data_IF_499098366825
#
_entry.id   IF_499098366825
#
_cell.length_a   1.000
_cell.length_b   1.000
_cell.length_c   1.000
_cell.angle_alpha   90.00
_cell.angle_beta   90.00
_cell.angle_gamma   90.00
#
_symmetry.space_group_name_H-M   'P 1'
#
loop_
_entity.id
_entity.type
_entity.pdbx_description
1 polymer ?
#
# COMPACT_ATOMS: atom_id res chain seq x y z
N UNK A 1 -73.25 -17.37 -18.41
CA UNK A 1 -72.38 -16.31 -17.67
C UNK A 1 -70.84 -17.18 -17.74
N UNK A 2 -70.02 -16.53 -18.69
CA UNK A 2 -68.63 -16.83 -18.91
C UNK A 2 -67.75 -16.25 -17.89
N UNK A 3 -67.44 -17.11 -16.64
CA UNK A 3 -66.51 -16.62 -15.64
C UNK A 3 -64.87 -16.26 -16.83
N UNK A 4 -64.71 -15.09 -16.86
CA UNK A 4 -63.19 -14.53 -17.69
C UNK A 4 -62.10 -14.67 -16.37
N UNK A 5 -61.12 -15.56 -16.27
CA UNK A 5 -60.42 -16.11 -15.11
C UNK A 5 -59.00 -15.27 -15.40
N UNK A 6 -58.43 -13.92 -14.87
CA UNK A 6 -57.78 -13.25 -14.77
C UNK A 6 -56.69 -13.62 -14.22
N UNK A 7 -55.38 -14.11 -15.44
CA UNK A 7 -54.47 -14.33 -14.58
C UNK A 7 -53.45 -12.94 -14.95
N UNK A 8 -53.10 -13.02 -13.30
CA UNK A 8 -52.32 -11.78 -13.23
C UNK A 8 -51.11 -12.53 -12.63
N UNK A 9 -49.88 -12.28 -13.98
CA UNK A 9 -48.63 -12.64 -13.77
C UNK A 9 -47.74 -11.33 -13.13
N UNK A 10 -47.41 -12.15 -11.67
CA UNK A 10 -46.65 -11.05 -10.54
C UNK A 10 -45.08 -10.92 -11.42
N UNK A 11 -44.74 -10.14 -11.92
CA UNK A 11 -42.84 -10.20 -12.93
C UNK A 11 -42.79 -10.05 -11.24
N UNK A 12 -41.79 -10.81 -10.45
CA UNK A 12 -41.15 -10.62 -9.32
C UNK A 12 -39.98 -10.31 -10.06
N UNK A 13 -39.40 -9.21 -9.57
CA UNK A 13 -37.96 -8.47 -9.98
C UNK A 13 -37.15 -8.45 -8.45
N UNK A 14 -36.27 -9.69 -8.79
CA UNK A 14 -35.40 -9.75 -7.96
C UNK A 14 -34.21 -9.05 -7.87
N UNK A 15 -34.47 -8.17 -7.02
CA UNK A 15 -33.09 -7.47 -6.73
C UNK A 15 -31.63 -7.69 -6.19
N UNK A 16 -31.17 -8.35 -6.82
CA UNK A 16 -29.91 -8.64 -6.82
C UNK A 16 -29.02 -7.68 -6.03
N UNK A 17 -28.51 -7.63 -5.07
CA UNK A 17 -27.48 -7.02 -4.23
C UNK A 17 -26.19 -6.38 -4.91
N UNK A 18 -25.93 -5.71 -5.18
CA UNK A 18 -24.94 -5.51 -5.78
C UNK A 18 -23.89 -5.17 -4.48
N UNK A 19 -23.28 -6.06 -4.61
CA UNK A 19 -22.03 -6.07 -2.97
C UNK A 19 -20.69 -5.09 -3.70
N UNK A 20 -20.84 -3.70 -3.85
CA UNK A 20 -19.34 -3.17 -4.32
C UNK A 20 -18.67 -3.71 -2.91
N UNK A 21 -17.92 -4.38 -3.18
CA UNK A 21 -16.73 -4.58 -2.38
C UNK A 21 -15.90 -3.60 -1.66
N UNK A 22 -15.59 -2.98 -0.96
CA UNK A 22 -14.43 -2.21 -0.26
C UNK A 22 -13.62 -2.88 -0.95
N UNK A 23 -12.25 -2.19 -1.61
CA UNK A 23 -11.25 -1.93 -1.95
C UNK A 23 -10.22 -1.90 -0.43
N UNK A 24 -9.94 -2.45 0.00
CA UNK A 24 -9.61 -2.10 1.29
C UNK A 24 -7.97 -1.68 0.89
N UNK A 25 -7.52 -0.56 1.10
CA UNK A 25 -6.01 -0.10 0.61
C UNK A 25 -5.20 -1.06 1.57
N UNK A 26 -4.15 -1.76 1.30
CA UNK A 26 -3.27 -2.45 1.72
C UNK A 26 -2.17 -1.44 2.30
N UNK A 27 -1.97 -1.65 3.54
CA UNK A 27 -1.18 -0.76 4.31
C UNK A 27 0.18 -1.76 4.77
N UNK A 28 1.55 -1.41 4.47
CA UNK A 28 2.80 -2.17 4.58
C UNK A 28 3.41 -0.95 5.80
N UNK A 29 3.81 -1.10 7.71
CA UNK A 29 4.16 -0.70 8.09
C UNK A 29 5.64 -1.08 8.13
N UNK A 30 6.10 0.06 8.71
CA UNK A 30 7.90 0.14 8.96
C UNK A 30 8.03 1.16 10.37
N UNK A 31 8.67 0.23 11.43
CA UNK A 31 8.57 0.85 12.59
C UNK A 31 9.82 1.57 12.53
N UNK A 32 10.26 2.61 13.54
CA UNK A 32 11.15 2.96 13.38
C UNK A 32 11.82 2.94 14.60
N UNK A 33 12.69 2.80 14.87
CA UNK A 33 13.12 1.58 16.34
C UNK A 33 14.29 2.57 16.76
N UNK A 34 14.79 2.46 18.09
CA UNK A 34 15.40 3.00 19.31
C UNK A 34 16.95 2.76 18.95
N UNK A 35 17.05 1.29 18.44
CA UNK A 35 18.26 0.50 18.32
C UNK A 35 18.19 0.01 16.86
N UNK A 36 19.58 -0.62 16.48
CA UNK A 36 19.65 -1.84 15.45
C UNK A 36 18.12 -2.84 15.24
N UNK A 37 17.82 -2.95 14.29
CA UNK A 37 17.94 -2.00 12.08
C UNK A 37 17.53 -0.84 12.76
N UNK A 38 17.05 -0.37 13.39
CA UNK A 38 16.45 1.10 12.82
C UNK A 38 15.46 1.12 12.31
N UNK A 39 15.04 0.71 11.36
CA UNK A 39 13.99 0.67 10.65
C UNK A 39 13.51 -0.75 10.74
N UNK A 40 12.26 -0.80 11.15
CA UNK A 40 11.85 -2.63 11.23
C UNK A 40 10.92 -2.59 10.43
N UNK A 41 10.53 -3.70 9.30
CA UNK A 41 11.97 -4.27 8.35
C UNK A 41 12.87 -3.52 8.21
N UNK A 42 13.79 -3.79 8.05
CA UNK A 42 15.02 -3.41 7.74
C UNK A 42 15.33 -3.06 5.82
N UNK A 43 14.49 -4.43 5.52
CA UNK A 43 14.10 -4.60 4.27
C UNK A 43 13.46 -4.79 3.99
N UNK A 44 11.85 -4.04 3.08
CA UNK A 44 10.75 -4.40 2.91
C UNK A 44 10.09 -4.54 1.30
N UNK A 45 9.80 -5.79 0.72
CA UNK A 45 9.30 -5.88 -0.28
C UNK A 45 8.30 -5.85 -0.37
N UNK A 46 7.33 -5.19 -1.02
CA UNK A 46 5.83 -4.95 -1.41
C UNK A 46 5.34 -4.59 -2.93
N UNK A 47 4.31 -5.40 -2.94
CA UNK A 47 3.48 -4.97 -4.61
C UNK A 47 3.55 -3.24 -4.34
N UNK A 48 3.91 -3.01 -6.01
CA UNK A 48 3.02 -1.59 -6.66
C UNK A 48 1.42 -1.68 -6.26
N UNK A 49 1.39 -0.13 -5.65
CA UNK A 49 -0.31 0.20 -5.44
C UNK A 49 0.05 0.41 -3.95
N UNK A 50 0.86 -0.33 -2.91
CA UNK A 50 0.32 -0.61 -1.46
C UNK A 50 0.82 0.81 -1.13
N UNK A 51 0.28 1.05 -0.13
CA UNK A 51 0.49 1.90 0.87
C UNK A 51 1.38 1.93 1.68
N UNK A 52 2.61 2.38 1.90
CA UNK A 52 3.88 2.25 3.10
C UNK A 52 3.95 3.57 4.30
N UNK A 53 3.74 3.01 5.17
CA UNK A 53 3.36 4.05 6.71
C UNK A 53 4.86 3.96 7.44
N UNK A 54 5.68 4.77 7.85
CA UNK A 54 6.63 4.66 8.70
C UNK A 54 6.29 5.05 10.27
N UNK A 55 6.58 4.81 11.57
CA UNK A 55 5.66 4.83 12.21
C UNK A 55 7.04 5.07 13.30
N UNK A 56 6.90 6.46 13.81
CA UNK A 56 7.85 6.42 14.70
C UNK A 56 8.13 5.98 16.11
N UNK A 57 8.14 5.23 16.60
CA UNK A 57 7.75 4.85 18.33
C UNK A 57 9.45 4.78 19.15
N UNK A 58 9.72 5.82 18.55
CA UNK A 58 11.34 6.52 19.13
C UNK A 58 10.91 7.45 20.17
N UNK A 59 11.21 8.02 21.10
CA UNK A 59 11.26 9.24 21.77
C UNK A 59 12.13 10.83 21.04
N UNK A 60 12.79 10.24 19.93
CA UNK A 60 13.38 11.15 19.26
C UNK A 60 12.55 11.86 17.89
N UNK A 61 12.60 12.83 17.32
CA UNK A 61 12.28 12.75 15.60
C UNK A 61 13.58 11.83 14.95
N UNK A 62 12.49 11.75 14.06
CA UNK A 62 13.51 10.90 12.52
C UNK A 62 12.63 11.68 11.19
N UNK A 63 13.70 11.56 10.55
CA UNK A 63 13.37 11.33 8.73
C UNK A 63 13.29 9.67 8.06
N UNK A 64 12.40 9.73 6.89
CA UNK A 64 12.35 8.76 6.10
C UNK A 64 12.83 9.56 4.33
N UNK A 65 14.08 9.51 4.42
CA UNK A 65 14.66 10.18 2.91
C UNK A 65 15.15 9.84 2.11
N UNK A 66 14.72 9.50 0.31
CA UNK A 66 15.41 8.51 -0.04
C UNK A 66 16.63 9.02 -0.49
N UNK A 67 17.82 8.09 -0.46
CA UNK A 67 18.99 8.59 -1.04
C UNK A 67 19.47 9.44 -2.42
N UNK A 68 18.00 9.60 -3.43
CA UNK A 68 18.32 10.73 -4.54
C UNK A 68 17.93 11.85 -4.20
N UNK A 69 17.09 11.84 -2.51
CA UNK A 69 17.22 12.98 -2.33
C UNK A 69 19.10 14.23 -2.08
N UNK A 70 19.50 12.79 -1.99
CA UNK A 70 21.06 13.90 -1.47
C UNK A 70 22.07 14.21 -2.25
N UNK A 71 21.68 13.88 -4.05
CA UNK A 71 22.02 13.87 -4.76
C UNK A 71 21.56 14.48 -6.34
N UNK A 72 22.02 14.83 -7.67
CA UNK A 72 21.22 15.38 -8.42
C UNK A 72 20.47 14.53 -9.55
N UNK A 73 19.88 13.31 -8.68
CA UNK A 73 19.18 12.19 -8.87
C UNK A 73 17.60 12.60 -8.37
N UNK A 74 16.49 12.04 -9.29
CA UNK A 74 15.44 12.06 -8.51
C UNK A 74 15.03 11.63 -7.68
N UNK A 75 14.49 12.65 -6.57
CA UNK A 75 14.23 12.92 -4.63
C UNK A 75 12.73 12.23 -4.87
N UNK A 76 12.86 10.46 -5.06
CA UNK A 76 11.54 10.17 -4.61
C UNK A 76 10.42 10.56 -3.31
N UNK A 77 11.06 10.73 -2.17
CA UNK A 77 10.33 10.72 -0.52
C UNK A 77 11.70 11.67 0.22
N UNK A 78 10.73 12.44 0.57
CA UNK A 78 11.64 12.56 2.18
C UNK A 78 10.68 13.34 3.19
N UNK A 79 10.03 12.96 3.97
CA UNK A 79 9.62 12.64 5.10
C UNK A 79 9.54 14.00 5.49
N UNK A 80 10.44 15.06 5.80
CA UNK A 80 10.86 15.95 6.55
C UNK A 80 10.64 15.19 8.13
N UNK A 81 10.77 15.73 8.80
CA UNK A 81 11.20 15.56 10.64
C UNK A 81 9.31 14.84 10.77
N UNK A 82 9.75 13.47 11.39
CA UNK A 82 8.38 13.01 12.26
C UNK A 82 8.68 12.97 13.44
N UNK A 83 8.07 13.53 14.56
CA UNK A 83 8.15 13.72 15.71
C UNK A 83 7.80 12.18 16.26
N UNK A 84 8.59 12.09 17.51
CA UNK A 84 7.57 10.75 18.48
C UNK A 84 6.38 10.48 18.43
N UNK A 85 6.08 9.04 18.18
CA UNK A 85 4.57 9.13 18.00
C UNK A 85 3.79 9.58 16.84
N UNK A 86 4.41 9.79 15.75
CA UNK A 86 3.99 10.42 13.95
C UNK A 86 4.26 9.08 13.63
N UNK A 87 3.70 9.63 12.17
CA UNK A 87 4.11 8.40 10.94
C UNK A 87 4.07 9.58 9.70
N UNK A 88 4.78 8.89 8.70
CA UNK A 88 4.57 9.79 7.52
C UNK A 88 4.51 8.10 6.53
N UNK A 89 3.16 8.44 5.60
CA UNK A 89 2.72 7.31 4.77
C UNK A 89 3.34 7.83 3.28
N UNK A 90 3.04 7.52 1.92
CA UNK A 90 2.97 7.46 1.19
C UNK A 90 2.18 6.20 0.07
N UNK A 91 1.40 7.27 -0.32
CA UNK A 91 0.07 6.38 -1.28
C UNK A 91 0.41 5.03 -2.20
N UNK A 92 1.70 5.64 -2.67
CA UNK A 92 2.23 4.10 -3.51
C UNK A 92 3.69 4.63 -3.94
N UNK A 93 4.40 3.18 -4.59
CA UNK A 93 5.51 3.92 -5.22
C UNK A 93 5.49 3.11 -6.31
N UNK A 94 6.04 3.69 -7.58
CA UNK A 94 6.46 2.50 -8.72
C UNK A 94 7.01 1.68 -8.46
N UNK A 95 7.79 0.51 -9.50
CA UNK A 95 8.46 -0.83 -9.25
C UNK A 95 9.93 0.05 -9.29
N UNK A 96 10.65 -0.53 -7.92
CA UNK A 96 11.76 0.08 -8.09
C UNK A 96 12.47 -0.43 -6.68
N UNK A 97 13.69 -0.22 -6.47
CA UNK A 97 14.66 -0.15 -5.46
C UNK A 97 14.53 0.92 -4.51
N UNK A 98 14.16 1.30 -3.42
CA UNK A 98 14.28 3.10 -2.99
C UNK A 98 15.46 2.41 -1.60
N UNK A 99 16.29 2.95 -1.80
CA UNK A 99 17.39 3.29 -0.94
C UNK A 99 17.13 4.04 0.35
N UNK A 100 16.97 4.05 1.70
CA UNK A 100 16.48 5.45 2.28
C UNK A 100 17.00 5.44 3.41
N UNK A 101 16.98 6.82 4.31
CA UNK A 101 18.18 6.65 5.29
C UNK A 101 17.31 8.24 6.53
N UNK A 102 18.20 8.14 7.58
CA UNK A 102 17.70 9.29 8.54
C UNK A 102 18.55 10.34 8.29
N UNK A 103 17.88 11.88 8.00
CA UNK A 103 19.21 12.99 8.05
C UNK A 103 19.58 12.94 8.83
N UNK A 104 19.05 12.92 10.44
CA UNK A 104 19.45 13.50 11.51
C UNK A 104 19.96 12.13 12.11
N UNK A 105 20.37 10.96 12.26
CA UNK A 105 20.89 10.16 12.41
C UNK A 105 21.19 8.87 10.98
N UNK A 106 22.07 9.38 10.45
CA UNK A 106 22.52 8.60 9.09
C UNK A 106 22.88 7.24 8.98
N UNK A 107 23.15 6.58 10.57
CA UNK A 107 23.26 5.35 10.72
C UNK A 107 21.44 4.21 10.32
N UNK A 108 20.73 4.85 10.75
CA UNK A 108 19.35 4.33 10.68
C UNK A 108 19.34 4.34 9.24
N UNK A 109 19.31 3.39 8.13
CA UNK A 109 19.05 3.18 6.82
C UNK A 109 17.93 1.95 6.94
N UNK A 110 17.39 2.03 5.56
CA UNK A 110 16.57 1.29 5.11
C UNK A 110 16.26 0.86 3.82
N UNK A 111 15.49 -0.33 3.02
CA UNK A 111 15.37 0.02 1.86
C UNK A 111 13.51 -0.82 1.29
N UNK A 112 13.03 0.01 0.53
CA UNK A 112 12.06 -0.47 0.25
C UNK A 112 12.15 -1.04 -1.34
N UNK A 113 11.77 -2.31 -1.73
CA UNK A 113 11.72 -3.11 -3.33
C UNK A 113 10.02 -2.93 -3.29
N UNK A 114 9.71 -2.40 -4.60
CA UNK A 114 8.78 -2.50 -4.65
C UNK A 114 8.72 -3.17 -6.04
N UNK A 115 7.92 -4.45 -6.18
CA UNK A 115 7.52 -4.96 -7.27
C UNK A 115 6.39 -5.35 -8.42
N UNK A 116 6.38 -5.33 -9.43
CA UNK A 116 5.13 -5.44 -10.12
C UNK A 116 4.31 -6.49 -9.39
N UNK A 117 2.99 -6.64 -9.18
CA UNK A 117 2.17 -7.98 -8.99
C UNK A 117 2.15 -8.66 -9.94
N UNK A 118 2.59 -10.13 -9.92
CA UNK A 118 2.49 -11.45 -10.50
C UNK A 118 1.05 -11.53 -10.85
N UNK A 119 0.81 -10.71 -12.32
CA UNK A 119 -0.59 -11.07 -13.01
C UNK A 119 -0.87 -12.70 -13.20
N UNK A 120 -1.82 -13.44 -12.62
CA UNK A 120 -1.68 -14.51 -12.77
C UNK A 120 -2.15 -14.85 -14.54
N UNK A 121 -1.27 -14.96 -15.27
CA UNK A 121 -2.20 -15.43 -17.00
C UNK A 121 -3.02 -16.62 -16.52
N UNK A 122 -3.95 -16.43 -16.81
CA UNK A 122 -4.88 -17.88 -16.92
C UNK A 122 -4.76 -17.85 -18.30
N UNK A 123 -4.19 -19.00 -18.73
CA UNK A 123 -3.64 -19.72 -19.42
C UNK A 123 -4.71 -19.47 -20.60
N UNK A 124 -4.89 -20.12 -22.01
CA UNK A 124 -6.23 -20.20 -22.57
C UNK A 124 -7.09 -21.45 -22.05
N UNK A 125 -8.08 -21.13 -21.71
CA UNK A 125 -9.09 -22.14 -21.59
C UNK A 125 -9.28 -23.38 -23.12
N UNK A 126 -8.59 -24.47 -22.83
CA UNK A 126 -8.46 -25.01 -24.42
C UNK A 126 -9.60 -25.85 -23.93
N UNK A 127 -11.32 -25.27 -24.65
CA UNK A 127 -12.22 -26.12 -24.70
C UNK A 127 -12.17 -26.87 -25.78
N UNK A 128 -11.94 -28.17 -25.36
CA UNK A 128 -12.13 -29.55 -26.12
C UNK A 128 -13.49 -30.18 -26.53
#
# INVERSE_FOLDING_TARGET
MRIVSTIVVLCGMVLIPIHLGAVESEVYYIAMEGSAPYYSPFIATIPSGVMVQWINQTATAHTVTHIGCLRENPCAFDSGSVAPGNSFALPSLEAGTYHYYCRLHPIMRGVVNVVEPRVKREGPSVSG
#
